data_IF_127479864449
#
_entry.id   IF_127479864449
#
_cell.length_a   1.000
_cell.length_b   1.000
_cell.length_c   1.000
_cell.angle_alpha   90.00
_cell.angle_beta   90.00
_cell.angle_gamma   90.00
#
_symmetry.space_group_name_H-M   'P 1'
#
loop_
_entity.id
_entity.type
_entity.pdbx_description
1 polymer ?
#
# COMPACT_ATOMS: atom_id res chain seq x y z
N UNK A 1 -17.34 -35.39 -12.91
CA UNK A 1 -17.05 -34.36 -11.67
C UNK A 1 -16.06 -33.10 -11.78
N UNK A 2 -15.83 -32.13 -12.25
CA UNK A 2 -14.47 -31.48 -12.07
C UNK A 2 -14.35 -30.79 -10.21
N UNK A 3 -13.19 -31.46 -9.59
CA UNK A 3 -13.33 -30.54 -8.48
C UNK A 3 -12.66 -29.30 -8.61
N UNK A 4 -12.93 -28.81 -7.24
CA UNK A 4 -12.80 -26.98 -7.49
C UNK A 4 -11.29 -27.11 -7.37
N UNK A 5 -10.74 -26.49 -7.96
CA UNK A 5 -9.21 -26.41 -8.09
C UNK A 5 -9.15 -25.29 -6.68
N UNK A 6 -7.74 -26.24 -6.01
CA UNK A 6 -7.45 -25.23 -4.86
C UNK A 6 -6.74 -24.03 -4.90
N UNK A 7 -7.31 -23.56 -3.98
CA UNK A 7 -7.03 -21.77 -4.04
C UNK A 7 -5.46 -21.71 -4.28
N UNK A 8 -4.64 -20.68 -4.62
CA UNK A 8 -3.57 -20.78 -4.76
C UNK A 8 -3.05 -20.18 -3.19
N UNK A 9 -1.57 -20.44 -2.89
CA UNK A 9 -1.45 -20.33 -1.58
C UNK A 9 -0.90 -18.82 -1.06
N UNK A 10 -1.78 -18.41 -0.08
CA UNK A 10 -1.49 -16.82 0.26
C UNK A 10 -0.52 -16.71 1.09
N UNK A 11 0.45 -16.10 0.28
CA UNK A 11 1.76 -15.37 0.82
C UNK A 11 1.75 -13.94 1.16
N UNK A 12 1.51 -13.84 2.94
CA UNK A 12 1.79 -12.78 3.34
C UNK A 12 3.10 -12.03 3.24
N UNK A 13 2.89 -10.86 2.07
CA UNK A 13 3.99 -10.30 1.70
C UNK A 13 3.94 -8.95 3.00
N UNK A 14 3.48 -8.19 3.17
CA UNK A 14 3.29 -7.23 4.29
C UNK A 14 3.25 -7.55 5.64
N UNK A 15 2.19 -8.20 6.33
CA UNK A 15 2.16 -8.77 7.28
C UNK A 15 -0.06 -9.33 7.07
N UNK A 16 0.25 -11.10 7.77
CA UNK A 16 -0.57 -11.90 7.46
C UNK A 16 -2.44 -11.07 8.08
N UNK A 17 -1.84 -10.13 8.69
CA UNK A 17 -3.71 -8.99 8.92
C UNK A 17 -3.99 -8.23 7.89
N UNK A 18 -3.37 -8.31 6.83
CA UNK A 18 -3.93 -7.76 5.76
C UNK A 18 -4.64 -8.71 4.60
N UNK A 19 -4.58 -10.33 5.33
CA UNK A 19 -4.92 -11.39 4.35
C UNK A 19 -6.43 -11.06 4.59
N UNK A 20 -7.41 -11.01 4.11
CA UNK A 20 -8.67 -11.34 3.97
C UNK A 20 -9.10 -13.11 3.84
N UNK A 21 -9.96 -14.02 4.49
CA UNK A 21 -10.23 -15.29 4.45
C UNK A 21 -10.91 -15.38 2.81
N UNK A 22 -11.79 -14.27 2.57
CA UNK A 22 -12.38 -14.53 1.16
C UNK A 22 -11.96 -13.50 -0.19
N UNK A 23 -12.39 -13.43 -1.16
CA UNK A 23 -12.16 -12.10 -1.91
C UNK A 23 -12.90 -11.32 -1.53
N UNK A 24 -12.10 -10.21 -1.53
CA UNK A 24 -12.75 -8.93 -1.02
C UNK A 24 -12.40 -7.63 -2.22
N UNK A 25 -13.78 -7.30 -2.88
CA UNK A 25 -13.63 -6.28 -3.67
C UNK A 25 -13.43 -4.87 -2.87
N UNK A 26 -12.36 -3.96 -3.56
CA UNK A 26 -12.12 -2.40 -3.11
C UNK A 26 -12.35 -1.68 -4.07
N UNK A 27 -12.93 -0.52 -3.91
CA UNK A 27 -13.45 0.63 -4.69
C UNK A 27 -11.71 1.90 -4.20
N UNK A 28 -11.07 2.29 -4.45
CA UNK A 28 -10.50 3.43 -4.94
C UNK A 28 -11.40 4.68 -5.13
N UNK A 29 -11.05 4.97 -4.29
CA UNK A 29 -11.87 6.55 -4.60
C UNK A 29 -11.21 8.14 -4.29
N UNK A 30 -10.67 8.61 -5.17
CA UNK A 30 -9.68 9.55 -5.50
C UNK A 30 -10.02 11.12 -4.32
N UNK A 31 -9.35 11.36 -2.64
CA UNK A 31 -9.58 12.31 -1.75
C UNK A 31 -9.55 13.55 -2.19
N UNK A 32 -10.07 14.43 -2.77
CA UNK A 32 -9.71 16.31 -2.84
C UNK A 32 -9.13 16.79 -1.81
N UNK A 33 -7.38 16.06 -1.61
CA UNK A 33 -6.20 16.89 -1.81
C UNK A 33 -5.57 17.94 -1.68
N UNK A 34 -4.88 18.76 -0.87
CA UNK A 34 -4.25 20.07 -1.30
C UNK A 34 -2.79 19.63 -2.39
N UNK A 35 -2.82 18.14 -2.41
CA UNK A 35 -1.71 17.57 -2.56
C UNK A 35 -2.24 16.90 -4.03
N UNK A 36 -3.23 16.79 -4.91
CA UNK A 36 -4.21 16.11 -5.33
C UNK A 36 -4.08 14.74 -5.58
N UNK A 37 -3.35 14.13 -4.95
CA UNK A 37 -2.33 12.55 -5.24
C UNK A 37 -3.21 11.91 -3.89
N UNK A 38 -4.09 12.52 -3.01
CA UNK A 38 -4.47 11.54 -1.91
C UNK A 38 -5.43 10.44 -2.62
N UNK A 39 -5.59 9.13 -2.19
CA UNK A 39 -6.65 8.69 -2.34
C UNK A 39 -7.36 7.35 -1.08
N UNK A 40 -8.14 7.06 -1.23
CA UNK A 40 -8.78 6.41 -0.08
C UNK A 40 -9.60 5.04 -0.71
N UNK A 41 -8.78 3.78 0.08
CA UNK A 41 -9.47 2.76 -0.79
C UNK A 41 -10.48 1.98 0.68
N UNK A 42 -11.55 1.99 0.06
CA UNK A 42 -12.65 1.54 0.85
C UNK A 42 -13.31 0.04 0.54
N UNK A 43 -13.26 -0.87 1.40
CA UNK A 43 -14.55 -2.12 0.91
C UNK A 43 -16.00 -1.67 0.75
N UNK A 44 -16.81 -2.92 0.06
CA UNK A 44 -17.71 -3.20 -0.46
C UNK A 44 -18.53 -2.13 0.75
N UNK A 45 -18.39 -2.27 2.03
CA UNK A 45 -19.72 -1.68 2.85
C UNK A 45 -18.66 0.12 2.76
N UNK A 46 -18.25 0.44 2.60
CA UNK A 46 -17.73 2.29 1.74
C UNK A 46 -16.50 2.65 3.48
N UNK A 47 -16.49 1.49 4.25
CA UNK A 47 -15.42 1.55 5.16
C UNK A 47 -14.20 1.83 4.73
N UNK A 48 -13.36 2.81 5.29
CA UNK A 48 -11.75 3.09 4.36
C UNK A 48 -10.92 1.76 5.11
N UNK A 49 -10.58 0.96 4.41
CA UNK A 49 -9.17 -0.15 4.67
C UNK A 49 -8.15 0.58 4.74
N UNK A 50 -7.55 1.10 3.94
CA UNK A 50 -6.53 1.98 3.63
C UNK A 50 -6.73 3.49 2.85
N UNK A 51 -5.63 4.02 3.58
CA UNK A 51 -5.36 5.66 2.66
C UNK A 51 -3.57 5.46 2.02
N UNK A 52 -3.91 6.40 0.55
CA UNK A 52 -2.82 6.61 0.28
C UNK A 52 -2.28 8.38 0.31
N UNK A 53 -1.27 8.32 1.60
CA UNK A 53 -1.02 9.69 1.60
C UNK A 53 0.17 9.94 -0.08
N UNK A 54 0.25 10.98 -0.89
CA UNK A 54 1.11 11.46 -1.54
C UNK A 54 2.30 12.45 -1.26
N UNK A 55 3.41 12.19 -0.73
CA UNK A 55 3.76 13.44 -0.36
C UNK A 55 4.85 14.02 -1.51
N UNK A 56 4.49 14.67 -2.23
CA UNK A 56 5.17 15.65 -3.62
C UNK A 56 6.31 16.41 -2.86
N UNK A 57 7.10 16.19 -2.21
CA UNK A 57 7.99 16.77 -2.04
C UNK A 57 9.11 16.69 -3.47
N UNK A 58 9.63 18.05 -3.30
CA UNK A 58 9.57 18.62 -5.28
C UNK A 58 10.59 17.51 -5.92
N UNK A 59 11.52 16.74 -4.87
CA UNK A 59 12.57 15.76 -5.26
C UNK A 59 12.68 14.31 -5.75
N UNK A 60 11.19 13.86 -4.77
CA UNK A 60 11.29 12.84 -4.99
C UNK A 60 10.06 11.76 -4.89
N UNK A 61 9.26 11.31 -5.59
CA UNK A 61 7.84 10.62 -5.62
C UNK A 61 7.53 9.73 -4.18
N UNK A 62 7.18 10.21 -3.29
CA UNK A 62 7.38 9.32 -2.29
C UNK A 62 5.35 8.98 -1.86
N UNK A 63 5.02 7.82 -1.52
CA UNK A 63 3.49 7.66 -1.20
C UNK A 63 3.55 7.09 -0.08
N UNK A 64 2.57 6.89 0.60
CA UNK A 64 2.87 6.62 2.30
C UNK A 64 1.16 5.49 2.67
N UNK A 65 0.97 4.62 2.22
CA UNK A 65 0.09 3.62 2.41
C UNK A 65 -0.28 3.85 3.67
N UNK A 66 -1.35 4.20 4.53
CA UNK A 66 -2.11 4.01 5.73
C UNK A 66 -2.60 3.30 6.12
N UNK A 67 -3.28 2.53 7.20
CA UNK A 67 -4.10 1.82 7.82
C UNK A 67 -5.67 2.57 7.76
N UNK A 68 -6.45 1.88 8.10
CA UNK A 68 -7.88 2.38 8.99
C UNK A 68 -7.55 3.22 9.84
N UNK A 69 -6.30 3.23 10.78
CA UNK A 69 -6.07 4.01 12.15
C UNK A 69 -5.22 4.74 11.82
N UNK A 70 -4.88 5.47 10.19
CA UNK A 70 -3.87 6.21 9.73
C UNK A 70 -2.28 5.70 9.96
N UNK A 71 -1.91 4.47 10.59
CA UNK A 71 -0.93 4.11 10.96
C UNK A 71 0.12 3.85 9.50
N UNK A 72 1.16 4.45 9.33
CA UNK A 72 2.24 3.98 8.13
C UNK A 72 1.98 2.25 7.84
N UNK A 73 2.00 1.63 7.27
CA UNK A 73 2.03 0.40 6.80
C UNK A 73 2.94 0.08 5.66
N UNK A 74 2.95 1.06 4.76
CA UNK A 74 3.98 0.61 3.19
C UNK A 74 4.32 2.41 3.16
N UNK A 75 5.61 2.19 2.75
CA UNK A 75 6.26 3.75 2.22
C UNK A 75 7.03 3.27 0.87
N UNK A 76 6.33 3.71 -0.14
CA UNK A 76 7.19 3.74 -1.28
C UNK A 76 7.28 4.72 -1.97
N UNK A 77 8.74 4.53 -2.20
CA UNK A 77 9.72 5.54 -2.97
C UNK A 77 10.27 5.42 -4.43
N UNK A 78 10.07 6.46 -5.10
CA UNK A 78 10.68 6.58 -6.13
C UNK A 78 12.05 6.34 -6.61
N UNK A 79 12.76 5.49 -6.84
CA UNK A 79 14.33 4.82 -6.65
C UNK A 79 15.14 5.73 -8.07
N UNK A 80 14.02 5.79 -9.05
CA UNK A 80 14.37 5.75 -10.59
C UNK A 80 15.42 7.48 -10.41
N UNK A 81 16.80 7.10 -11.12
CA UNK A 81 17.54 8.24 -11.43
C UNK A 81 17.13 8.35 -12.92
N UNK A 82 16.23 9.56 -13.07
CA UNK A 82 15.79 10.28 -14.62
C UNK A 82 15.58 9.96 -15.60
N UNK A 83 15.72 8.39 -15.82
CA UNK A 83 15.27 7.76 -17.02
C UNK A 83 14.68 6.12 -16.96
N UNK A 84 14.50 5.75 -15.53
CA UNK A 84 13.73 4.29 -15.40
C UNK A 84 13.04 4.81 -13.87
N UNK A 85 11.61 4.30 -14.30
CA UNK A 85 10.48 4.74 -13.07
C UNK A 85 10.79 2.89 -12.09
N UNK A 86 11.36 3.51 -11.13
CA UNK A 86 11.55 2.06 -10.14
C UNK A 86 10.84 2.43 -8.43
N UNK A 87 10.18 1.63 -8.68
CA UNK A 87 9.24 1.87 -6.54
C UNK A 87 10.21 0.62 -5.63
N UNK A 88 11.47 1.66 -5.15
CA UNK A 88 11.23 0.73 -3.50
C UNK A 88 9.80 0.68 -2.14
N UNK A 89 10.00 -0.08 -1.51
CA UNK A 89 8.87 -0.47 -0.90
C UNK A 89 9.54 -0.87 0.32
N UNK A 90 9.21 -0.09 1.57
CA UNK A 90 9.56 -0.02 3.19
C UNK A 90 8.12 -0.47 3.65
N UNK A 91 8.93 -1.23 4.80
CA UNK A 91 7.38 -1.47 5.72
C UNK A 91 7.74 -0.11 6.65
N UNK A 92 6.51 -0.04 7.12
CA UNK A 92 6.14 1.30 7.74
C UNK A 92 6.73 2.80 6.96
N UNK A 93 6.92 3.74 8.06
CA UNK A 93 7.45 5.09 7.78
C UNK A 93 8.98 5.05 7.51
N UNK A 94 9.74 3.99 7.51
CA UNK A 94 10.75 3.86 7.13
C UNK A 94 11.51 4.14 5.48
N UNK A 95 11.83 4.96 5.50
CA UNK A 95 12.90 5.20 4.38
C UNK A 95 14.03 4.94 3.99
N UNK A 96 14.60 3.74 4.84
CA UNK A 96 16.17 3.12 4.04
C UNK A 96 16.06 2.00 4.13
N UNK A 97 16.76 1.61 3.42
CA UNK A 97 16.92 0.10 2.79
C UNK A 97 17.72 -0.27 3.94
N UNK A 98 19.05 0.14 4.82
CA UNK A 98 19.59 -0.10 6.10
C UNK A 98 19.13 -0.29 7.34
N UNK A 99 17.89 -0.43 7.55
CA UNK A 99 16.76 -1.22 8.45
C UNK A 99 15.96 -2.14 8.26
N UNK A 100 16.42 -3.52 7.34
CA UNK A 100 15.59 -4.19 7.62
C UNK A 100 16.28 -5.14 8.65
N UNK A 101 16.35 -4.61 10.17
CA UNK A 101 16.20 -5.96 10.87
C UNK A 101 15.91 -4.71 12.50
N UNK A 102 14.34 -5.03 13.14
CA UNK A 102 13.98 -5.25 14.34
C UNK A 102 12.96 -5.74 14.32
N UNK A 103 13.24 -6.83 15.20
CA UNK A 103 12.31 -8.24 15.97
C UNK A 103 11.04 -7.49 15.98
#
# INVERSE_FOLDING_TARGET
MDAPAAAPPVTAVVNARFCAPEATAFAVTKTISVTGHDFTVTDVTGAAVMQVEAAVFALQRKSLLLDAARRPVVTMQDSGYFMDTRWAVFRGDSTSRRNVDAA
#
